data_IF_889667224046
#
_entry.id   IF_889667224046
#
_cell.length_a   1.000
_cell.length_b   1.000
_cell.length_c   1.000
_cell.angle_alpha   90.00
_cell.angle_beta   90.00
_cell.angle_gamma   90.00
#
_symmetry.space_group_name_H-M   'P 1'
#
loop_
_entity.id
_entity.type
_entity.pdbx_description
1 polymer ?
#
# COMPACT_ATOMS: atom_id res chain seq x y z
N UNK A 1 -20.72 35.17 50.55
CA UNK A 1 -20.96 34.43 49.71
C UNK A 1 -20.33 34.18 48.26
N UNK A 2 -19.65 35.28 47.35
CA UNK A 2 -19.52 35.22 46.15
C UNK A 2 -18.42 34.18 46.47
N UNK A 3 -17.35 34.98 47.32
CA UNK A 3 -16.04 34.60 47.43
C UNK A 3 -16.01 33.10 47.96
N UNK A 4 -17.01 32.17 48.43
CA UNK A 4 -16.82 31.02 48.77
C UNK A 4 -17.17 30.09 47.63
N UNK A 5 -17.81 30.62 46.99
CA UNK A 5 -18.65 30.12 45.27
C UNK A 5 -17.43 30.27 44.79
N UNK A 6 -17.11 31.13 44.16
CA UNK A 6 -15.38 31.22 43.46
C UNK A 6 -14.51 30.49 43.95
N UNK A 7 -13.64 29.93 45.01
CA UNK A 7 -13.05 29.20 45.38
C UNK A 7 -13.17 27.60 45.01
N UNK A 8 -14.76 27.30 45.48
CA UNK A 8 -15.36 26.27 45.19
C UNK A 8 -15.17 26.04 43.00
N UNK A 9 -15.63 26.60 42.40
CA UNK A 9 -15.80 26.62 41.45
C UNK A 9 -14.36 26.57 40.48
N UNK A 10 -13.23 27.42 41.18
CA UNK A 10 -11.92 27.25 40.68
C UNK A 10 -10.82 25.74 41.43
N UNK A 11 -11.66 25.26 42.39
CA UNK A 11 -10.99 23.95 42.97
C UNK A 11 -11.41 22.84 42.04
N UNK A 12 -13.12 22.61 41.51
CA UNK A 12 -13.46 22.00 40.87
C UNK A 12 -12.45 21.60 39.15
N UNK A 13 -12.54 22.95 38.61
CA UNK A 13 -12.15 23.38 37.59
C UNK A 13 -10.09 22.46 37.51
N UNK A 14 -9.20 23.07 38.63
CA UNK A 14 -7.93 22.32 38.56
C UNK A 14 -8.10 20.74 39.01
N UNK A 15 -9.34 20.22 39.71
CA UNK A 15 -9.20 18.92 39.56
C UNK A 15 -9.76 18.04 38.44
N UNK A 16 -10.23 18.70 37.69
CA UNK A 16 -10.91 18.19 36.50
C UNK A 16 -9.55 17.84 35.54
N UNK A 17 -8.66 19.18 35.19
CA UNK A 17 -7.63 19.56 34.65
C UNK A 17 -6.93 18.24 35.07
N UNK A 18 -6.71 17.30 36.46
CA UNK A 18 -5.66 16.43 36.83
C UNK A 18 -5.96 15.15 36.64
N UNK A 19 -7.25 14.95 36.19
CA UNK A 19 -7.95 13.58 35.85
C UNK A 19 -8.31 13.56 34.25
N UNK A 20 -8.00 14.32 33.36
CA UNK A 20 -7.65 14.47 32.21
C UNK A 20 -6.25 14.03 31.97
N UNK A 21 -6.39 12.71 31.05
CA UNK A 21 -4.86 11.86 31.18
C UNK A 21 -4.07 12.61 30.19
N UNK A 22 -4.39 13.55 29.63
CA UNK A 22 -3.01 14.56 29.14
C UNK A 22 -2.36 15.19 30.09
N UNK A 23 -1.64 14.24 30.66
CA UNK A 23 -0.54 14.89 31.64
C UNK A 23 0.79 15.33 30.69
N UNK A 24 1.03 17.03 30.66
CA UNK A 24 1.66 17.95 29.58
C UNK A 24 3.24 17.77 30.51
N UNK A 25 3.38 16.60 31.51
CA UNK A 25 5.01 16.18 32.19
C UNK A 25 5.18 14.93 31.66
N UNK A 26 4.54 14.26 31.07
CA UNK A 26 4.75 12.36 30.15
C UNK A 26 5.89 12.62 29.66
N UNK A 27 7.24 12.62 29.95
CA UNK A 27 8.15 12.62 28.78
C UNK A 27 8.18 11.29 27.78
N UNK A 28 8.45 12.00 26.91
CA UNK A 28 8.27 10.71 25.66
C UNK A 28 8.86 9.61 25.83
N UNK A 29 8.37 8.76 25.92
CA UNK A 29 9.32 6.88 25.81
C UNK A 29 10.09 6.86 24.94
N UNK A 30 11.27 5.94 24.91
CA UNK A 30 12.15 5.63 23.90
C UNK A 30 11.11 4.56 23.17
N UNK A 31 10.19 4.00 23.49
CA UNK A 31 9.04 3.59 22.75
C UNK A 31 8.61 4.63 22.20
N UNK A 32 7.53 5.53 22.55
CA UNK A 32 7.09 6.51 21.44
C UNK A 32 7.98 7.23 20.70
N UNK A 33 9.66 7.43 20.57
CA UNK A 33 10.54 7.82 19.66
C UNK A 33 11.05 6.57 19.04
N UNK A 34 10.78 5.73 18.72
CA UNK A 34 11.25 4.44 17.73
C UNK A 34 9.99 3.30 17.52
N UNK A 35 8.56 3.20 17.65
CA UNK A 35 7.32 2.93 17.53
C UNK A 35 7.70 3.20 15.65
N UNK A 36 7.35 2.24 15.15
CA UNK A 36 7.34 1.93 13.56
C UNK A 36 8.76 2.05 13.02
N UNK A 37 10.24 2.15 13.37
CA UNK A 37 11.50 2.29 12.74
C UNK A 37 11.75 1.11 12.37
N UNK A 38 11.51 -0.03 12.89
CA UNK A 38 11.79 -1.15 12.80
C UNK A 38 11.14 -1.56 11.05
N UNK A 39 9.60 -1.16 10.68
CA UNK A 39 9.03 -1.08 9.56
C UNK A 39 9.43 -0.60 8.58
N UNK A 40 10.04 0.60 9.10
CA UNK A 40 10.14 1.98 7.92
C UNK A 40 11.69 1.46 7.18
N UNK A 41 12.85 0.57 8.52
CA UNK A 41 14.02 0.17 8.51
C UNK A 41 14.08 -1.03 7.29
N UNK A 42 13.17 -1.89 7.54
CA UNK A 42 12.60 -3.17 6.64
C UNK A 42 12.43 -2.92 5.17
N UNK A 43 11.21 -1.64 5.37
CA UNK A 43 10.54 -1.06 3.73
C UNK A 43 11.72 -0.41 3.11
N UNK A 44 13.00 0.56 3.32
CA UNK A 44 14.16 1.12 2.93
C UNK A 44 15.30 0.23 2.31
N UNK A 45 15.62 -1.12 3.08
CA UNK A 45 16.17 -1.87 2.54
C UNK A 45 15.56 -3.02 1.46
N UNK A 46 14.50 -2.98 1.51
CA UNK A 46 13.87 -3.44 0.61
C UNK A 46 13.63 -3.08 -1.18
N UNK A 47 13.86 -1.03 -1.00
CA UNK A 47 13.16 -0.34 -1.87
C UNK A 47 14.77 -0.43 -2.55
N UNK A 48 14.28 -0.90 -3.63
CA UNK A 48 15.71 -1.09 -5.02
C UNK A 48 16.07 0.05 -5.01
N UNK A 49 15.16 1.27 -5.76
CA UNK A 49 15.72 2.53 -5.81
C UNK A 49 14.30 3.83 -5.15
N UNK A 50 14.56 4.34 -4.08
CA UNK A 50 13.66 5.22 -3.57
C UNK A 50 13.00 6.16 -4.62
N UNK A 51 13.94 6.52 -5.75
CA UNK A 51 13.28 7.52 -6.70
C UNK A 51 12.65 6.90 -7.89
N UNK A 52 12.23 5.76 -7.85
CA UNK A 52 11.63 5.10 -9.02
C UNK A 52 10.15 5.54 -8.94
N UNK A 53 10.02 5.91 -10.29
CA UNK A 53 8.51 6.13 -11.05
C UNK A 53 8.49 7.53 -10.42
N UNK A 54 9.16 8.21 -9.77
CA UNK A 54 9.38 9.90 -9.71
C UNK A 54 9.85 10.36 -11.65
N UNK A 55 9.60 9.77 -12.25
CA UNK A 55 9.61 10.12 -13.36
C UNK A 55 8.10 10.03 -14.42
N UNK A 56 7.24 10.84 -14.69
CA UNK A 56 6.13 10.48 -15.62
C UNK A 56 6.71 10.57 -16.84
N UNK A 57 7.94 10.88 -17.47
CA UNK A 57 8.27 9.98 -18.36
C UNK A 57 8.29 8.64 -18.53
N UNK A 58 7.42 8.19 -20.07
CA UNK A 58 6.98 6.87 -21.00
C UNK A 58 8.43 6.11 -20.21
N UNK A 59 8.56 4.65 -19.73
CA UNK A 59 9.59 3.92 -19.59
C UNK A 59 10.33 3.39 -20.85
N UNK A 60 10.89 4.18 -21.43
CA UNK A 60 11.56 3.89 -22.68
C UNK A 60 12.63 3.23 -22.24
N UNK A 61 12.17 1.86 -22.91
CA UNK A 61 13.31 0.58 -22.70
C UNK A 61 12.84 -0.50 -22.59
N UNK A 62 11.32 -0.51 -22.21
CA UNK A 62 10.99 -2.10 -22.08
C UNK A 62 11.37 -2.47 -23.85
N UNK A 63 11.69 -2.50 -24.45
CA UNK A 63 11.88 -2.75 -25.80
C UNK A 63 13.37 -3.22 -26.67
N UNK A 64 13.87 -3.81 -25.48
CA UNK A 64 14.87 -4.93 -25.72
C UNK A 64 14.26 -6.11 -27.07
N UNK A 65 15.07 -6.52 -27.87
CA UNK A 65 14.90 -7.54 -28.58
C UNK A 65 14.43 -9.17 -27.78
N UNK A 66 14.43 -9.43 -26.69
CA UNK A 66 13.44 -10.23 -25.74
C UNK A 66 12.08 -9.69 -25.43
N UNK A 67 11.61 -8.52 -25.18
CA UNK A 67 10.51 -7.50 -25.25
C UNK A 67 9.64 -7.72 -26.50
N UNK A 68 10.45 -7.37 -27.60
CA UNK A 68 10.10 -7.41 -28.89
C UNK A 68 9.57 -9.33 -29.17
N UNK A 69 10.17 -10.13 -29.05
CA UNK A 69 9.93 -11.39 -29.01
C UNK A 69 8.83 -11.79 -28.58
N UNK A 70 8.62 -11.49 -27.18
CA UNK A 70 7.34 -11.66 -26.43
C UNK A 70 6.03 -11.46 -26.78
N UNK A 71 6.31 -9.80 -27.47
CA UNK A 71 4.66 -9.59 -28.29
C UNK A 71 4.83 -9.91 -28.84
N UNK A 72 6.06 -9.95 -30.32
CA UNK A 72 5.44 -10.90 -31.69
C UNK A 72 4.71 -12.38 -31.38
N UNK A 73 5.28 -13.06 -30.66
CA UNK A 73 4.40 -14.20 -30.23
C UNK A 73 3.35 -14.08 -29.89
N UNK A 74 3.04 -13.14 -28.60
CA UNK A 74 1.66 -12.76 -28.59
C UNK A 74 0.44 -12.73 -29.58
N UNK A 75 1.17 -11.57 -30.32
CA UNK A 75 0.76 -11.40 -31.45
C UNK A 75 0.17 -12.59 -32.63
N UNK A 76 1.21 -13.64 -32.77
CA UNK A 76 0.96 -14.49 -33.64
C UNK A 76 0.52 -15.48 -33.11
N UNK A 77 -0.15 -15.88 -31.89
CA UNK A 77 -1.29 -16.63 -31.38
C UNK A 77 -2.56 -16.74 -31.65
N UNK A 78 -2.83 -15.58 -31.90
CA UNK A 78 -4.14 -15.24 -32.33
C UNK A 78 -4.33 -15.39 -34.04
N UNK A 79 -3.22 -15.81 -34.81
CA UNK A 79 -3.39 -15.73 -36.19
C UNK A 79 -3.36 -17.51 -36.03
N UNK A 80 -2.94 -18.14 -35.18
CA UNK A 80 -2.79 -19.75 -35.55
C UNK A 80 -4.16 -20.04 -35.27
N UNK A 81 -5.37 -19.75 -34.46
CA UNK A 81 -6.85 -20.67 -34.10
C UNK A 81 -7.74 -20.49 -35.22
N UNK A 82 -7.25 -19.86 -35.92
CA UNK A 82 -7.97 -19.85 -37.71
C UNK A 82 -7.95 -21.24 -38.39
N UNK A 83 -7.05 -21.42 -37.91
CA UNK A 83 -6.59 -22.98 -38.77
C UNK A 83 -6.15 -24.11 -37.80
N UNK A 84 -7.43 -24.78 -38.02
CA UNK A 84 -8.05 -26.38 -36.80
C UNK A 84 -9.14 -25.98 -36.13
N UNK A 85 -10.20 -26.13 -36.45
CA UNK A 85 -11.61 -26.74 -35.70
C UNK A 85 -11.41 -27.98 -36.46
N UNK A 86 -11.04 -29.10 -35.54
CA UNK A 86 -11.49 -30.34 -36.40
C UNK A 86 -13.02 -30.69 -36.63
N UNK A 87 -13.78 -30.71 -37.61
CA UNK A 87 -14.97 -30.65 -38.29
C UNK A 87 -15.35 -32.40 -37.76
N UNK A 88 -16.34 -32.16 -36.41
CA UNK A 88 -16.42 -33.25 -35.85
C UNK A 88 -17.95 -33.74 -36.70
N UNK A 89 -16.74 -35.37 -37.93
CA UNK A 89 -17.76 -35.99 -38.39
C UNK A 89 -18.15 -37.08 -37.65
N UNK A 90 -19.49 -36.70 -37.17
CA UNK A 90 -20.63 -37.63 -36.61
C UNK A 90 -20.74 -38.83 -38.04
N UNK A 91 -19.94 -39.75 -38.20
CA UNK A 91 -20.44 -41.01 -38.68
C UNK A 91 -21.58 -42.05 -38.20
N UNK A 92 -22.63 -42.15 -38.12
CA UNK A 92 -23.57 -43.00 -37.77
C UNK A 92 -23.05 -44.60 -37.78
N UNK A 93 -23.13 -44.89 -36.48
CA UNK A 93 -22.57 -46.23 -36.05
C UNK A 93 -24.09 -46.83 -36.62
N UNK A 94 -24.42 -47.83 -37.53
CA UNK A 94 -25.39 -48.33 -37.38
C UNK A 94 -25.01 -49.98 -37.41
N UNK A 95 -25.61 -50.77 -36.51
CA UNK A 95 -25.03 -52.34 -36.36
C UNK A 95 -26.63 -53.16 -36.67
#
# INVERSE_FOLDING_TARGET
>A
MKRTSLCLTLGAFLLAAACAGNNPLREETALDRNWGRAVESAKFNQILDPKAGGTDAPVEGLAGRPAGHAVEKYEQSFKKEARELPVSTTTAVTK
#
